data_IF_268119534406
#
_entry.id   IF_268119534406
#
_cell.length_a   1.000
_cell.length_b   1.000
_cell.length_c   1.000
_cell.angle_alpha   90.00
_cell.angle_beta   90.00
_cell.angle_gamma   90.00
#
_symmetry.space_group_name_H-M   'P 1'
#
loop_
_entity.id
_entity.type
_entity.pdbx_description
1 polymer ?
#
# COMPACT_ATOMS: atom_id res chain seq x y z
N UNK A 1 2.63 -81.68 -27.26
CA UNK A 1 4.07 -80.95 -26.40
C UNK A 1 3.40 -80.48 -24.97
N UNK A 2 4.74 -81.73 -23.90
CA UNK A 2 4.21 -81.27 -22.69
C UNK A 2 4.71 -79.63 -22.64
N UNK A 3 3.35 -78.91 -21.53
CA UNK A 3 3.37 -78.00 -20.82
C UNK A 3 4.80 -77.88 -19.77
N UNK A 4 6.05 -76.95 -19.55
CA UNK A 4 7.06 -77.14 -18.87
C UNK A 4 6.76 -76.84 -17.44
N UNK A 5 6.73 -77.06 -16.50
CA UNK A 5 6.07 -76.73 -14.94
C UNK A 5 7.05 -75.56 -14.61
N UNK A 6 5.63 -74.52 -14.24
CA UNK A 6 6.88 -73.31 -14.17
C UNK A 6 7.77 -73.37 -13.04
N UNK A 7 8.85 -72.48 -12.87
CA UNK A 7 9.71 -72.36 -11.64
C UNK A 7 9.26 -71.78 -10.40
N UNK A 8 9.18 -72.43 -9.04
CA UNK A 8 9.04 -71.35 -8.19
C UNK A 8 9.06 -69.82 -8.19
N UNK A 9 8.26 -69.33 -7.64
CA UNK A 9 8.40 -67.26 -8.10
C UNK A 9 9.20 -66.62 -6.76
N UNK A 10 10.53 -66.34 -7.14
CA UNK A 10 11.32 -66.05 -6.53
C UNK A 10 10.99 -64.66 -6.52
N UNK A 11 11.15 -64.18 -4.67
CA UNK A 11 10.43 -63.24 -4.14
C UNK A 11 11.48 -61.97 -4.20
N UNK A 12 12.71 -62.36 -4.44
CA UNK A 12 13.98 -61.14 -4.04
C UNK A 12 14.19 -61.00 -6.19
N UNK A 13 14.02 -61.50 -6.83
CA UNK A 13 14.19 -61.20 -8.25
C UNK A 13 12.75 -59.97 -8.47
N UNK A 14 11.64 -60.60 -8.29
CA UNK A 14 10.38 -60.05 -7.75
C UNK A 14 10.83 -58.45 -7.23
N UNK A 15 11.37 -58.29 -6.43
CA UNK A 15 11.75 -57.09 -5.74
C UNK A 15 13.08 -56.19 -6.40
N UNK A 16 13.58 -56.92 -7.08
CA UNK A 16 14.90 -56.23 -7.83
C UNK A 16 14.24 -55.63 -9.20
N UNK A 17 13.37 -56.31 -9.74
CA UNK A 17 12.40 -55.81 -11.07
C UNK A 17 11.70 -54.86 -10.76
N UNK A 18 11.15 -54.77 -9.49
CA UNK A 18 9.66 -53.89 -8.76
C UNK A 18 10.97 -52.49 -8.89
N UNK A 19 12.41 -52.12 -7.95
CA UNK A 19 12.93 -51.48 -7.58
C UNK A 19 13.55 -50.75 -9.02
N UNK A 20 13.81 -51.35 -9.88
CA UNK A 20 14.56 -50.97 -11.35
C UNK A 20 13.37 -50.50 -11.87
N UNK A 21 12.32 -51.06 -11.82
CA UNK A 21 11.17 -50.03 -12.58
C UNK A 21 10.41 -48.75 -11.89
N UNK A 22 11.11 -48.18 -10.49
CA UNK A 22 10.43 -47.37 -10.18
C UNK A 22 12.11 -46.43 -10.28
N UNK A 23 12.95 -47.16 -10.32
CA UNK A 23 13.89 -46.04 -10.18
C UNK A 23 13.98 -45.51 -11.88
N UNK A 24 13.21 -46.19 -12.87
CA UNK A 24 13.36 -45.76 -14.32
C UNK A 24 12.27 -45.17 -14.57
N UNK A 25 10.82 -45.05 -13.53
CA UNK A 25 9.90 -44.03 -13.58
C UNK A 25 10.40 -42.77 -13.13
N UNK A 26 11.35 -42.75 -12.02
CA UNK A 26 11.55 -41.52 -11.37
C UNK A 26 12.77 -40.69 -12.20
N UNK A 27 13.78 -41.44 -12.45
CA UNK A 27 14.48 -40.96 -13.92
C UNK A 27 14.01 -40.26 -15.05
N UNK A 28 12.71 -40.68 -15.64
CA UNK A 28 12.08 -39.78 -16.34
C UNK A 28 10.57 -38.66 -15.72
N UNK A 29 9.91 -38.72 -14.35
CA UNK A 29 9.05 -38.06 -13.72
C UNK A 29 9.86 -36.56 -13.62
N UNK A 30 9.11 -35.53 -14.65
CA UNK A 30 9.60 -34.20 -14.79
C UNK A 30 8.32 -33.98 -14.03
N UNK A 31 8.77 -33.57 -12.66
CA UNK A 31 7.63 -32.41 -11.53
C UNK A 31 7.76 -30.82 -12.48
N UNK A 32 7.05 -30.52 -12.88
CA UNK A 32 7.18 -29.23 -13.11
C UNK A 32 5.69 -28.14 -12.21
N UNK A 33 7.02 -27.34 -11.31
CA UNK A 33 6.54 -26.71 -10.21
C UNK A 33 6.22 -25.33 -10.68
N UNK A 34 6.23 -24.87 -11.92
CA UNK A 34 6.04 -23.66 -12.45
C UNK A 34 5.36 -23.70 -13.97
N UNK A 35 3.34 -23.83 -13.99
CA UNK A 35 2.40 -24.04 -15.03
C UNK A 35 2.65 -23.06 -15.45
N UNK A 36 2.36 -22.99 -16.73
CA UNK A 36 2.35 -21.36 -17.17
C UNK A 36 1.70 -21.51 -18.73
N UNK A 37 0.22 -21.23 -19.28
CA UNK A 37 -0.60 -22.03 -20.40
C UNK A 37 0.27 -21.60 -21.85
N UNK A 38 1.36 -20.70 -21.35
CA UNK A 38 2.22 -20.91 -22.70
C UNK A 38 3.68 -20.58 -22.48
N UNK A 39 4.30 -21.41 -22.64
CA UNK A 39 6.18 -21.75 -22.52
C UNK A 39 6.69 -20.66 -23.13
N UNK A 40 6.38 -19.92 -24.14
CA UNK A 40 7.49 -18.88 -24.78
C UNK A 40 7.01 -17.54 -24.66
N UNK A 41 5.67 -17.35 -23.67
CA UNK A 41 5.09 -15.80 -23.33
C UNK A 41 4.57 -15.99 -21.66
N UNK A 42 5.73 -15.51 -21.12
CA UNK A 42 5.50 -15.00 -19.32
C UNK A 42 4.36 -13.95 -19.31
N UNK A 43 3.58 -15.02 -18.91
CA UNK A 43 1.93 -14.13 -18.34
C UNK A 43 2.78 -13.00 -17.35
N UNK A 44 2.27 -12.07 -17.84
CA UNK A 44 2.65 -10.78 -16.53
C UNK A 44 1.11 -10.81 -16.09
N UNK A 45 1.37 -10.90 -14.90
CA UNK A 45 -0.11 -10.73 -13.63
C UNK A 45 0.14 -9.39 -13.26
N UNK A 46 -0.99 -8.85 -14.13
CA UNK A 46 -1.34 -7.46 -14.35
C UNK A 46 -1.64 -7.11 -12.88
N UNK A 47 -1.05 -6.25 -12.05
CA UNK A 47 -1.40 -6.07 -10.98
C UNK A 47 -3.20 -5.08 -11.40
N UNK A 48 -3.95 -5.57 -10.13
CA UNK A 48 -5.28 -4.99 -10.15
C UNK A 48 -5.24 -3.38 -10.17
N UNK A 49 -6.42 -2.67 -10.32
CA UNK A 49 -6.08 -0.83 -10.53
C UNK A 49 -5.61 -0.64 -9.12
N UNK A 50 -5.21 0.93 -9.15
CA UNK A 50 -4.11 0.92 -8.05
C UNK A 50 -5.38 1.75 -7.00
N UNK A 51 -6.71 1.63 -7.51
CA UNK A 51 -8.06 2.08 -6.38
C UNK A 51 -8.90 1.10 -6.64
N UNK A 52 -8.83 -0.43 -6.52
CA UNK A 52 -9.63 -0.82 -6.51
C UNK A 52 -9.60 -1.87 -5.24
N UNK A 53 -10.50 -1.75 -4.72
CA UNK A 53 -10.79 -1.82 -3.33
C UNK A 53 -10.57 -3.62 -3.15
N UNK A 54 -11.32 -4.27 -3.91
CA UNK A 54 -11.44 -5.69 -3.71
C UNK A 54 -10.08 -6.66 -4.49
N UNK A 55 -8.72 -5.23 -5.09
CA UNK A 55 -7.94 -6.37 -5.55
C UNK A 55 -6.75 -5.80 -4.81
N UNK A 56 -6.96 -4.96 -3.60
CA UNK A 56 -5.74 -4.38 -2.51
C UNK A 56 -6.54 -4.64 -0.96
N UNK A 57 -7.16 -5.20 -1.05
CA UNK A 57 -7.96 -5.70 0.29
C UNK A 57 -7.38 -6.99 0.97
N UNK A 58 -6.81 -7.84 0.35
CA UNK A 58 -5.97 -9.24 0.68
C UNK A 58 -4.73 -9.33 1.34
N UNK A 59 -4.01 -7.64 0.78
CA UNK A 59 -2.80 -7.70 1.42
C UNK A 59 -2.23 -7.19 2.65
N UNK A 60 -1.55 -7.62 3.72
CA UNK A 60 -0.85 -7.34 4.33
C UNK A 60 -0.17 -6.02 4.30
N UNK A 61 -0.32 -4.56 5.07
CA UNK A 61 0.32 -3.30 4.97
C UNK A 61 1.83 -3.38 5.28
N UNK A 62 2.40 -2.93 4.34
CA UNK A 62 4.19 -3.22 4.15
C UNK A 62 4.05 -1.89 5.38
N UNK A 63 4.52 -2.58 7.18
CA UNK A 63 4.65 -1.66 7.95
C UNK A 63 6.28 -0.81 8.23
N UNK A 64 6.62 -1.03 6.87
CA UNK A 64 7.35 -0.33 6.70
C UNK A 64 7.50 1.55 6.13
N UNK A 65 6.18 0.88 4.96
CA UNK A 65 6.05 2.17 4.00
C UNK A 65 5.13 2.81 5.15
N UNK A 66 4.39 2.64 6.33
CA UNK A 66 3.40 3.30 6.80
C UNK A 66 4.28 4.10 7.94
N UNK A 67 5.29 3.29 8.14
CA UNK A 67 6.66 4.11 8.99
C UNK A 67 7.07 5.66 8.32
N UNK A 68 7.14 5.46 6.88
CA UNK A 68 7.68 6.19 6.04
C UNK A 68 6.68 7.26 5.65
N UNK A 69 5.76 7.09 5.25
CA UNK A 69 4.38 8.00 5.18
C UNK A 69 4.26 8.78 6.48
N UNK A 70 3.90 8.01 7.70
CA UNK A 70 4.32 8.71 9.46
C UNK A 70 4.97 9.55 9.50
N UNK A 71 6.23 9.38 9.19
CA UNK A 71 7.56 9.99 8.95
C UNK A 71 7.49 11.14 8.45
N UNK A 72 7.34 11.08 7.02
CA UNK A 72 7.35 12.54 6.02
C UNK A 72 5.95 13.53 6.04
N UNK A 73 4.80 12.72 7.02
CA UNK A 73 3.92 13.70 7.63
C UNK A 73 4.01 14.57 9.17
N UNK A 74 5.31 14.35 9.84
CA UNK A 74 5.39 14.80 10.80
C UNK A 74 6.21 16.04 10.36
N UNK A 75 5.79 16.79 11.82
CA UNK A 75 6.48 18.23 11.87
C UNK A 75 8.14 18.35 11.68
N UNK A 76 8.27 18.98 11.28
CA UNK A 76 9.91 19.88 10.74
C UNK A 76 10.41 19.26 12.10
N UNK A 77 10.22 20.56 13.54
CA UNK A 77 10.25 20.12 14.27
C UNK A 77 10.82 19.25 15.60
N UNK A 78 9.40 18.09 14.81
CA UNK A 78 9.99 16.49 15.51
C UNK A 78 10.79 15.41 14.42
N UNK A 79 11.27 15.92 13.38
CA UNK A 79 11.84 15.23 12.59
C UNK A 79 13.42 15.70 12.49
N UNK A 80 13.74 16.46 12.96
CA UNK A 80 15.17 16.91 12.90
C UNK A 80 14.90 18.14 14.20
N UNK A 81 16.33 18.39 15.19
CA UNK A 81 17.01 19.04 15.77
C UNK A 81 16.84 20.63 15.73
N UNK A 82 17.54 20.75 14.33
CA UNK A 82 17.58 22.57 13.53
C UNK A 82 17.21 22.48 12.73
N UNK A 83 16.63 24.04 11.83
CA UNK A 83 16.02 24.08 10.59
C UNK A 83 17.08 23.52 9.75
N UNK A 84 16.16 23.04 8.70
CA UNK A 84 17.00 22.54 7.44
C UNK A 84 17.28 23.39 6.09
N UNK A 85 16.54 23.94 6.44
CA UNK A 85 16.10 25.42 5.35
C UNK A 85 15.71 26.56 5.69
N UNK A 86 15.94 27.72 4.95
CA UNK A 86 15.35 29.53 5.52
C UNK A 86 13.91 29.45 5.70
N UNK A 87 13.61 28.74 4.82
CA UNK A 87 11.98 28.37 5.40
C UNK A 87 11.49 28.09 6.73
N UNK A 88 11.85 26.89 6.54
CA UNK A 88 11.90 26.18 8.31
C UNK A 88 12.17 27.30 9.55
N UNK A 89 12.78 28.11 9.34
CA UNK A 89 13.70 29.31 10.36
C UNK A 89 12.37 29.55 11.09
N UNK A 90 11.41 30.45 9.80
CA UNK A 90 10.21 31.43 10.10
C UNK A 90 9.62 30.68 10.87
N UNK A 91 9.09 29.07 10.22
CA UNK A 91 8.29 28.55 11.52
C UNK A 91 8.98 27.12 12.28
N UNK A 92 10.19 27.49 12.98
CA UNK A 92 10.42 26.91 13.61
C UNK A 92 10.51 26.67 15.32
N UNK A 93 9.73 27.81 15.64
CA UNK A 93 9.37 28.19 17.28
C UNK A 93 8.31 29.09 17.06
N UNK A 94 6.60 28.02 16.90
CA UNK A 94 5.58 28.47 16.67
C UNK A 94 5.01 28.81 18.04
N UNK A 95 6.11 28.11 19.37
CA UNK A 95 5.12 28.27 20.35
C UNK A 95 5.57 30.21 20.97
N UNK A 96 4.03 31.16 21.19
CA UNK A 96 4.66 32.33 21.27
C UNK A 96 4.73 32.98 22.49
N UNK A 97 5.85 34.05 23.00
CA UNK A 97 6.50 34.40 23.81
C UNK A 97 5.72 34.53 25.26
N UNK A 98 4.46 34.72 24.95
CA UNK A 98 3.39 35.55 25.37
C UNK A 98 1.84 34.52 25.50
N UNK A 99 1.74 33.87 26.14
CA UNK A 99 0.94 33.15 26.15
C UNK A 99 -0.79 34.29 26.18
N UNK A 100 -1.09 33.82 24.69
CA UNK A 100 -2.34 35.16 24.38
C UNK A 100 -3.51 34.37 24.78
N UNK A 101 -3.92 34.66 26.17
CA UNK A 101 -5.68 34.85 26.07
C UNK A 101 -6.37 35.07 25.20
N UNK A 102 -7.01 34.26 24.32
CA UNK A 102 -8.24 34.69 23.42
C UNK A 102 -9.27 35.12 24.08
N UNK A 103 -9.73 34.81 25.51
CA UNK A 103 -10.99 34.98 25.95
C UNK A 103 -10.52 35.86 26.74
N UNK A 104 -9.75 36.76 27.68
CA UNK A 104 -9.74 38.01 27.83
C UNK A 104 -10.06 39.15 26.58
N UNK A 105 -11.29 39.38 27.45
CA UNK A 105 -11.92 40.78 26.59
C UNK A 105 -11.02 42.44 26.93
N UNK A 106 -10.20 42.04 27.63
CA UNK A 106 -9.39 43.64 28.12
C UNK A 106 -8.42 43.65 26.82
N UNK A 107 -8.54 42.68 26.22
CA UNK A 107 -6.72 42.20 25.28
C UNK A 107 -7.10 41.82 23.82
N UNK A 108 -8.20 40.87 24.07
CA UNK A 108 -8.72 40.62 22.77
C UNK A 108 -10.16 41.45 22.06
N UNK A 109 -9.87 42.03 21.24
CA UNK A 109 -10.89 42.58 20.31
C UNK A 109 -11.06 42.09 18.75
N UNK A 110 -11.44 41.00 18.85
CA UNK A 110 -11.77 40.30 17.30
C UNK A 110 -12.81 40.95 16.55
N UNK A 111 -12.66 41.12 15.61
CA UNK A 111 -13.83 42.14 14.46
C UNK A 111 -14.74 41.02 14.52
N UNK A 112 -16.03 41.08 14.50
CA UNK A 112 -17.10 40.22 14.55
C UNK A 112 -18.66 40.71 13.84
N UNK A 113 -18.56 39.98 12.52
CA UNK A 113 -19.88 40.42 11.94
C UNK A 113 -21.21 40.10 12.71
N UNK A 114 -22.31 41.53 12.41
CA UNK A 114 -23.09 41.17 12.53
C UNK A 114 -24.75 40.62 11.39
N UNK A 115 -25.64 40.44 11.82
CA UNK A 115 -26.82 40.26 10.44
C UNK A 115 -26.47 40.69 9.84
N UNK A 116 -26.40 42.19 9.57
CA UNK A 116 -26.49 43.44 8.62
C UNK A 116 -25.19 43.25 8.00
N UNK A 117 -23.96 42.89 8.50
CA UNK A 117 -22.93 43.19 7.95
C UNK A 117 -22.56 42.10 6.67
N UNK A 118 -23.07 40.69 7.58
CA UNK A 118 -22.94 39.47 6.60
C UNK A 118 -24.01 39.11 5.26
N UNK A 119 -25.28 39.89 5.41
CA UNK A 119 -26.16 40.52 4.80
C UNK A 119 -25.70 41.44 3.76
N UNK A 120 -25.14 42.57 3.75
CA UNK A 120 -24.36 42.97 2.84
C UNK A 120 -22.89 42.41 2.34
N UNK A 121 -22.22 41.64 3.11
CA UNK A 121 -21.36 40.62 2.18
C UNK A 121 -21.84 39.94 1.21
N UNK A 122 -22.93 39.43 1.56
CA UNK A 122 -23.45 38.41 0.57
C UNK A 122 -23.99 39.40 -0.78
N UNK A 123 -25.21 39.97 -0.65
CA UNK A 123 -25.36 41.09 -1.28
C UNK A 123 -24.60 41.80 -2.47
N UNK A 124 -22.99 42.05 -2.15
CA UNK A 124 -21.69 42.54 -2.60
C UNK A 124 -21.20 41.78 -3.80
N UNK A 125 -21.53 40.20 -3.03
CA UNK A 125 -20.64 39.06 -3.59
C UNK A 125 -21.93 38.79 -4.92
N UNK A 126 -22.94 38.74 -4.72
CA UNK A 126 -23.71 38.13 -5.99
C UNK A 126 -23.87 39.59 -6.89
N UNK A 127 -23.23 41.01 -6.40
CA UNK A 127 -23.11 41.80 -7.14
C UNK A 127 -21.85 41.75 -8.28
N UNK A 128 -20.77 41.54 -7.64
CA UNK A 128 -19.82 41.02 -8.11
C UNK A 128 -19.53 40.00 -9.03
N UNK A 129 -20.31 38.41 -8.64
CA UNK A 129 -20.13 37.48 -9.47
C UNK A 129 -21.27 37.98 -11.18
N UNK A 130 -22.42 38.98 -10.70
CA UNK A 130 -23.35 39.43 -12.04
C UNK A 130 -22.71 40.36 -13.08
N UNK A 131 -21.62 41.12 -12.49
CA UNK A 131 -20.61 41.99 -13.34
C UNK A 131 -19.41 41.15 -13.94
N UNK A 132 -19.05 39.93 -13.25
CA UNK A 132 -18.16 39.15 -14.09
C UNK A 132 -18.74 38.24 -14.85
N UNK A 133 -20.02 38.14 -15.12
CA UNK A 133 -20.55 37.33 -15.86
C UNK A 133 -21.05 38.14 -17.10
N UNK A 134 -21.29 39.14 -17.03
CA UNK A 134 -21.04 40.44 -18.33
C UNK A 134 -19.87 40.75 -19.00
#
# INVERSE_FOLDING_TARGET
MAKAEKEPLNFVHKNAILCETIMKEQRHQKLYTNYSVNPFKKLHILAGKPNSSHDTEEGEEDAHFLKVISRANQEPVKKYTYPQTESQEVGWITRPLIDTDRSDRRLSFPRKNTPITKYMDEAWRLKEQTENLN
#
